data_IF_164415494753
#
_entry.id   IF_164415494753
#
_cell.length_a   1.000
_cell.length_b   1.000
_cell.length_c   1.000
_cell.angle_alpha   90.00
_cell.angle_beta   90.00
_cell.angle_gamma   90.00
#
_symmetry.space_group_name_H-M   'P 1'
#
loop_
_entity.id
_entity.type
_entity.pdbx_description
1 polymer ?
#
# COMPACT_ATOMS: atom_id res chain seq x y z
N UNK A 1 -0.71 10.75 -36.67
CA UNK A 1 -0.52 8.97 -37.36
C UNK A 1 -1.67 7.77 -36.60
N UNK A 2 -1.86 6.87 -37.67
CA UNK A 2 -2.85 6.11 -37.37
C UNK A 2 -2.53 4.48 -37.05
N UNK A 3 -2.23 4.13 -35.81
CA UNK A 3 -1.84 3.07 -35.25
C UNK A 3 -3.12 1.68 -35.81
N UNK A 4 -2.38 0.86 -36.13
CA UNK A 4 -3.24 -0.26 -36.70
C UNK A 4 -3.73 -1.39 -35.59
N UNK A 5 -2.97 -1.30 -34.65
CA UNK A 5 -3.32 -2.23 -33.07
C UNK A 5 -4.71 -1.43 -32.85
N UNK A 6 -4.86 -0.28 -32.71
CA UNK A 6 -6.34 0.34 -32.24
C UNK A 6 -7.31 -0.45 -32.46
N UNK A 7 -7.38 -0.68 -34.17
CA UNK A 7 -8.36 -1.55 -34.64
C UNK A 7 -8.54 -3.32 -34.67
N UNK A 8 -7.41 -3.70 -33.79
CA UNK A 8 -7.24 -4.99 -33.17
C UNK A 8 -6.91 -5.51 -34.89
N UNK A 9 -5.76 -4.44 -35.45
CA UNK A 9 -5.27 -6.00 -36.44
C UNK A 9 -4.02 -5.13 -36.68
N UNK A 10 -2.98 -5.56 -35.62
CA UNK A 10 -1.61 -4.89 -35.34
C UNK A 10 -0.62 -5.61 -36.52
N UNK A 11 0.18 -4.57 -36.81
CA UNK A 11 1.63 -5.32 -37.90
C UNK A 11 2.16 -5.77 -36.97
N UNK A 12 3.27 -6.79 -37.78
CA UNK A 12 4.09 -7.52 -37.17
C UNK A 12 5.32 -6.37 -36.18
N UNK A 13 5.25 -5.87 -36.76
CA UNK A 13 6.29 -4.70 -36.44
C UNK A 13 6.32 -3.95 -35.03
N UNK A 14 4.36 -3.54 -34.86
CA UNK A 14 3.58 -2.79 -34.11
C UNK A 14 3.95 -4.15 -32.43
N UNK A 15 3.64 -5.06 -33.36
CA UNK A 15 4.15 -6.28 -31.68
C UNK A 15 5.20 -6.33 -31.49
N UNK A 16 6.00 -6.40 -32.09
CA UNK A 16 7.26 -6.50 -31.51
C UNK A 16 7.68 -5.36 -30.62
N UNK A 17 7.45 -3.64 -31.23
CA UNK A 17 7.86 -2.86 -30.52
C UNK A 17 6.66 -2.87 -29.10
N UNK A 18 5.17 -3.46 -28.76
CA UNK A 18 4.50 -3.43 -27.72
C UNK A 18 5.42 -4.34 -26.94
N UNK A 19 5.87 -5.53 -27.25
CA UNK A 19 6.49 -6.25 -26.58
C UNK A 19 8.12 -6.14 -26.44
N UNK A 20 8.53 -5.22 -26.46
CA UNK A 20 9.54 -4.42 -26.39
C UNK A 20 9.22 -2.70 -25.41
N UNK A 21 8.11 -2.57 -25.40
CA UNK A 21 7.48 -1.63 -24.33
C UNK A 21 7.32 -2.45 -22.98
N UNK A 22 6.42 -3.78 -23.38
CA UNK A 22 6.36 -4.39 -21.87
C UNK A 22 7.17 -5.41 -21.09
N UNK A 23 8.29 -5.24 -22.03
CA UNK A 23 9.49 -6.07 -21.23
C UNK A 23 10.44 -4.98 -20.34
N UNK A 24 10.40 -3.64 -21.10
CA UNK A 24 11.01 -2.56 -20.51
C UNK A 24 10.31 -2.21 -19.00
N UNK A 25 9.12 -2.16 -19.43
CA UNK A 25 8.49 -1.82 -17.94
C UNK A 25 7.41 -2.76 -17.77
N UNK A 26 8.07 -3.78 -16.76
CA UNK A 26 7.10 -4.57 -16.35
C UNK A 26 5.60 -3.81 -15.68
N UNK A 27 4.68 -4.52 -15.32
CA UNK A 27 3.55 -3.61 -14.96
C UNK A 27 3.31 -4.50 -13.58
N UNK A 28 3.76 -3.22 -12.61
CA UNK A 28 3.64 -3.12 -11.25
C UNK A 28 2.24 -3.59 -10.83
N UNK A 29 2.81 -4.85 -10.26
CA UNK A 29 1.60 -5.61 -9.51
C UNK A 29 1.04 -4.83 -8.44
N UNK A 30 0.53 -3.49 -7.98
CA UNK A 30 0.29 -3.43 -6.65
C UNK A 30 -0.87 -4.42 -6.08
N UNK A 31 -0.36 -4.42 -5.02
CA UNK A 31 -1.26 -5.39 -4.22
C UNK A 31 -1.98 -4.76 -3.50
N UNK A 32 -3.30 -4.43 -3.29
CA UNK A 32 -4.27 -3.70 -2.49
C UNK A 32 -3.63 -3.47 -1.00
N UNK A 33 -3.15 -2.72 -0.66
CA UNK A 33 -2.81 -2.73 0.96
C UNK A 33 -4.39 -1.86 1.32
N UNK A 34 -4.74 -2.99 1.68
CA UNK A 34 -5.79 -2.43 2.85
C UNK A 34 -5.56 -2.10 4.33
N UNK A 35 -5.14 -0.89 4.42
CA UNK A 35 -4.85 -0.11 5.73
C UNK A 35 -6.13 -0.66 6.35
N UNK A 36 -5.78 -1.44 7.58
CA UNK A 36 -6.62 -1.60 8.75
C UNK A 36 -7.04 -0.40 9.01
N UNK A 37 -7.93 0.41 9.19
CA UNK A 37 -8.14 2.00 10.05
C UNK A 37 -7.98 1.18 11.59
N UNK A 38 -7.15 2.09 11.79
CA UNK A 38 -6.34 2.12 13.43
C UNK A 38 -7.39 3.07 14.46
N UNK A 39 -8.47 3.79 13.46
CA UNK A 39 -9.52 4.60 15.16
C UNK A 39 -10.72 3.48 15.52
N UNK A 40 -10.54 2.72 15.42
CA UNK A 40 -10.83 1.55 16.28
C UNK A 40 -10.36 0.32 17.30
N UNK A 41 -9.11 0.77 17.03
CA UNK A 41 -7.75 0.11 17.97
C UNK A 41 -8.14 1.11 19.44
N UNK A 42 -8.31 0.12 20.47
CA UNK A 42 -7.61 0.43 21.88
C UNK A 42 -6.37 0.78 21.92
N UNK A 43 -6.71 2.37 22.03
CA UNK A 43 -5.44 3.42 22.29
C UNK A 43 -5.33 2.90 23.92
N UNK A 44 -4.33 2.38 24.04
CA UNK A 44 -4.30 2.04 25.46
C UNK A 44 -3.55 3.15 26.66
N UNK A 45 -4.21 3.88 26.60
CA UNK A 45 -4.15 5.17 27.49
C UNK A 45 -2.43 5.06 28.18
N UNK A 46 -1.38 5.62 27.76
CA UNK A 46 -0.15 5.59 28.53
C UNK A 46 -0.17 5.70 29.86
N UNK A 47 0.51 5.06 30.35
CA UNK A 47 0.58 5.34 32.19
C UNK A 47 1.19 7.08 31.86
N UNK A 48 0.19 7.71 32.73
CA UNK A 48 0.32 9.24 33.05
C UNK A 48 2.11 9.05 33.76
N UNK A 49 3.42 10.01 33.38
CA UNK A 49 4.45 9.92 34.36
C UNK A 49 4.50 9.82 35.25
N UNK A 50 3.48 10.33 36.11
CA UNK A 50 3.47 10.20 37.70
C UNK A 50 2.02 9.77 38.27
N UNK A 51 2.44 8.13 37.68
CA UNK A 51 1.87 7.29 38.22
C UNK A 51 1.14 7.23 39.92
N UNK A 52 0.22 7.49 40.39
CA UNK A 52 0.25 7.54 42.18
C UNK A 52 -0.53 6.01 42.46
N UNK A 53 0.91 5.34 42.37
CA UNK A 53 0.00 3.91 43.32
C UNK A 53 -1.09 4.34 44.77
N UNK A 54 -2.38 4.04 44.33
CA UNK A 54 -3.24 4.10 45.57
C UNK A 54 -2.74 2.58 46.48
N UNK A 55 -2.51 3.45 47.84
CA UNK A 55 -2.63 2.00 48.77
C UNK A 55 -0.53 2.22 49.28
N UNK A 56 0.12 2.50 48.99
CA UNK A 56 1.76 2.60 48.40
C UNK A 56 2.27 3.32 50.02
N UNK A 57 1.65 4.12 50.84
CA UNK A 57 1.74 4.81 51.85
C UNK A 57 1.22 3.41 53.03
N UNK A 58 2.95 3.07 53.93
CA UNK A 58 2.89 2.59 54.80
C UNK A 58 2.80 3.37 55.50
N UNK A 59 1.80 3.37 56.90
CA UNK A 59 2.03 4.23 57.85
C UNK A 59 3.30 4.35 58.73
N UNK A 60 3.94 5.54 59.15
CA UNK A 60 4.74 5.60 59.74
C UNK A 60 5.25 4.70 61.32
#
# INVERSE_FOLDING_TARGET
MKFTVTTGNPTPQELEAIREAITANPPEKLEPVIKRSVFGLPQLRQPLPHQITFGARKNS
#
